data_IF_064815933027
#
_entry.id   IF_064815933027
#
_cell.length_a   1.000
_cell.length_b   1.000
_cell.length_c   1.000
_cell.angle_alpha   90.00
_cell.angle_beta   90.00
_cell.angle_gamma   90.00
#
_symmetry.space_group_name_H-M   'P 1'
#
loop_
_entity.id
_entity.type
_entity.pdbx_description
1 polymer ?
#
# COMPACT_ATOMS: atom_id res chain seq x y z
N UNK A 1 -9.30 -18.57 -0.13
CA UNK A 1 -8.14 -18.27 0.97
C UNK A 1 -8.20 -18.53 2.29
N UNK A 2 -7.13 -19.07 2.58
CA UNK A 2 -6.77 -19.71 4.00
C UNK A 2 -7.11 -18.53 4.94
N UNK A 3 -7.54 -18.15 6.06
CA UNK A 3 -7.73 -17.34 6.97
C UNK A 3 -6.40 -16.56 7.56
N UNK A 4 -6.44 -15.57 8.06
CA UNK A 4 -5.08 -14.96 7.97
C UNK A 4 -4.89 -15.38 9.79
N UNK A 5 -3.18 -15.83 9.68
CA UNK A 5 -3.35 -16.35 10.98
C UNK A 5 -3.46 -15.02 12.26
N UNK A 6 -3.78 -15.79 13.24
CA UNK A 6 -4.23 -14.60 14.52
C UNK A 6 -3.12 -13.85 15.02
N UNK A 7 -3.04 -12.75 15.18
CA UNK A 7 -2.22 -11.66 15.92
C UNK A 7 -1.29 -12.58 17.48
N UNK A 8 -2.06 -13.10 18.19
CA UNK A 8 -1.54 -13.75 19.28
C UNK A 8 -0.93 -14.79 18.79
N UNK A 9 -0.58 -15.51 17.96
CA UNK A 9 0.11 -16.51 17.13
C UNK A 9 1.26 -15.77 16.40
N UNK A 10 1.02 -14.43 15.99
CA UNK A 10 2.04 -13.84 15.21
C UNK A 10 3.44 -13.29 16.32
N UNK A 11 2.67 -12.59 17.75
CA UNK A 11 3.40 -12.50 18.49
C UNK A 11 4.02 -13.55 19.24
N UNK A 12 3.64 -14.66 19.89
CA UNK A 12 4.46 -16.22 20.07
C UNK A 12 5.25 -16.40 19.38
N UNK A 13 5.70 -16.63 17.98
CA UNK A 13 6.34 -16.54 17.20
C UNK A 13 7.70 -15.51 17.51
N UNK A 14 7.17 -14.65 17.00
CA UNK A 14 8.19 -12.92 17.97
C UNK A 14 8.91 -13.34 18.75
N UNK A 15 8.25 -13.73 19.80
CA UNK A 15 9.02 -13.96 21.35
C UNK A 15 9.72 -15.26 21.07
N UNK A 16 9.59 -16.39 20.04
CA UNK A 16 10.24 -17.87 20.42
C UNK A 16 11.48 -17.34 19.72
N UNK A 17 11.63 -16.43 18.51
CA UNK A 17 12.81 -16.04 17.26
C UNK A 17 13.57 -15.26 18.58
N UNK A 18 12.75 -14.05 19.34
CA UNK A 18 13.57 -13.25 19.73
C UNK A 18 14.42 -14.11 20.87
N UNK A 19 14.13 -15.20 21.40
CA UNK A 19 14.53 -16.23 22.92
C UNK A 19 15.53 -16.85 22.06
N UNK A 20 16.10 -16.80 21.00
CA UNK A 20 16.48 -17.48 20.41
C UNK A 20 16.02 -19.48 19.76
N UNK A 21 15.15 -19.30 19.81
CA UNK A 21 14.57 -21.01 19.46
C UNK A 21 14.91 -20.82 17.62
N UNK A 22 15.33 -21.36 17.00
CA UNK A 22 15.80 -21.85 16.04
C UNK A 22 15.12 -23.06 15.06
N UNK A 23 14.30 -23.74 15.75
CA UNK A 23 13.70 -25.13 15.24
C UNK A 23 12.40 -24.97 14.56
N UNK A 24 12.22 -24.15 12.79
CA UNK A 24 10.99 -24.36 12.15
C UNK A 24 10.09 -25.23 13.17
N UNK A 25 10.42 -26.43 13.20
CA UNK A 25 9.22 -27.70 13.63
C UNK A 25 8.59 -27.50 14.94
N UNK A 26 9.44 -27.13 16.28
CA UNK A 26 8.98 -26.57 17.33
C UNK A 26 8.22 -25.31 17.08
N UNK A 27 8.39 -24.23 16.55
CA UNK A 27 7.98 -23.17 16.09
C UNK A 27 6.36 -23.37 15.53
N UNK A 28 6.13 -24.03 14.05
CA UNK A 28 5.22 -24.46 13.92
C UNK A 28 4.25 -25.10 14.70
N UNK A 29 4.75 -26.09 15.47
CA UNK A 29 3.69 -27.09 16.43
C UNK A 29 3.40 -26.04 17.70
N UNK A 30 4.32 -25.40 18.09
CA UNK A 30 3.73 -24.22 19.35
C UNK A 30 2.75 -22.98 18.56
N UNK A 31 2.56 -22.69 17.65
CA UNK A 31 1.59 -21.65 16.66
C UNK A 31 0.32 -22.89 16.31
N UNK A 32 0.70 -23.85 16.03
CA UNK A 32 -0.31 -24.64 15.18
C UNK A 32 -0.61 -23.97 14.00
N UNK A 33 0.34 -23.96 13.22
CA UNK A 33 0.66 -23.28 11.96
C UNK A 33 1.34 -24.42 10.56
N UNK A 34 1.17 -24.03 9.52
CA UNK A 34 2.46 -24.89 8.65
C UNK A 34 4.04 -24.16 8.68
N UNK A 35 4.63 -25.24 8.77
CA UNK A 35 6.26 -24.71 8.76
C UNK A 35 6.58 -23.84 7.73
N UNK A 36 5.95 -23.43 6.15
CA UNK A 36 5.73 -22.77 5.38
C UNK A 36 5.48 -21.19 5.87
N UNK A 37 4.80 -20.80 6.99
CA UNK A 37 4.21 -20.06 7.52
C UNK A 37 5.01 -19.25 8.31
N UNK A 38 5.86 -20.43 9.25
CA UNK A 38 7.65 -20.05 10.00
C UNK A 38 8.25 -19.45 9.01
N UNK A 39 8.74 -19.62 7.99
CA UNK A 39 9.66 -19.56 7.29
C UNK A 39 8.79 -18.58 6.43
N UNK A 40 8.14 -17.96 6.43
CA UNK A 40 7.94 -16.63 5.88
C UNK A 40 7.97 -15.21 6.78
N UNK A 41 7.41 -15.96 7.64
CA UNK A 41 7.22 -14.68 8.80
C UNK A 41 8.86 -14.35 9.36
N UNK A 42 9.67 -15.75 9.85
CA UNK A 42 11.24 -15.40 10.07
C UNK A 42 11.73 -14.82 9.22
N UNK A 43 11.59 -14.39 7.33
CA UNK A 43 12.07 -14.36 6.93
C UNK A 43 11.51 -12.67 6.45
N UNK A 44 10.23 -12.42 7.05
CA UNK A 44 9.59 -10.82 7.32
C UNK A 44 10.59 -10.34 8.11
N UNK A 45 10.68 -10.80 9.27
CA UNK A 45 11.63 -10.50 10.84
C UNK A 45 12.85 -10.07 10.55
N UNK A 46 13.32 -10.85 9.67
CA UNK A 46 14.88 -11.01 9.22
C UNK A 46 14.79 -9.56 8.16
N UNK A 47 14.30 -9.38 7.08
CA UNK A 47 13.78 -8.44 6.23
C UNK A 47 13.46 -7.00 6.84
N UNK A 48 12.81 -6.88 7.29
CA UNK A 48 11.52 -5.90 7.83
C UNK A 48 11.69 -5.64 9.33
N UNK A 49 12.22 -6.57 10.10
CA UNK A 49 12.14 -6.44 11.90
C UNK A 49 10.59 -6.77 12.47
N UNK A 50 9.89 -6.85 11.38
CA UNK A 50 8.37 -7.41 11.88
C UNK A 50 8.26 -8.07 11.50
N UNK A 51 6.76 -8.99 11.86
CA UNK A 51 5.93 -10.20 11.72
C UNK A 51 5.08 -10.07 10.20
N UNK A 52 5.30 -8.79 9.80
CA UNK A 52 4.32 -8.28 8.49
C UNK A 52 5.21 -7.84 7.93
N UNK A 53 5.25 -8.13 6.25
CA UNK A 53 6.14 -7.27 5.37
C UNK A 53 5.31 -5.92 5.09
N UNK A 54 6.27 -4.55 5.01
CA UNK A 54 5.97 -3.21 5.11
C UNK A 54 4.46 -3.55 3.90
N UNK A 55 3.42 -2.72 3.42
CA UNK A 55 2.52 -2.89 2.45
C UNK A 55 2.72 -2.00 1.63
N UNK A 56 3.40 -2.84 0.26
CA UNK A 56 3.94 -2.29 -0.82
C UNK A 56 2.80 -1.63 -1.38
N UNK A 57 2.98 -0.59 -1.75
CA UNK A 57 1.84 0.21 -2.61
C UNK A 57 2.12 -0.34 -3.68
N UNK A 58 0.92 -1.62 -4.04
CA UNK A 58 1.02 -1.76 -5.84
C UNK A 58 0.50 -1.27 -6.46
N UNK A 59 0.97 -0.96 -7.84
CA UNK A 59 0.72 -0.51 -8.79
C UNK A 59 1.59 0.77 -9.32
N UNK A 60 1.14 1.55 -10.70
CA UNK A 60 2.11 2.27 -11.10
C UNK A 60 2.36 4.02 -10.37
N UNK A 61 3.16 4.18 -10.08
CA UNK A 61 3.16 5.65 -8.80
C UNK A 61 2.04 6.50 -9.69
N UNK A 62 1.21 7.43 -8.92
CA UNK A 62 -0.39 8.21 -9.52
C UNK A 62 0.76 9.67 -10.21
N UNK A 63 0.38 9.80 -11.92
CA UNK A 63 0.71 10.75 -12.15
C UNK A 63 -0.09 12.08 -11.06
N UNK A 64 -1.16 11.91 -11.63
CA UNK A 64 -1.52 13.01 -10.68
C UNK A 64 -1.56 12.93 -9.37
N UNK A 65 -0.57 14.06 -8.27
CA UNK A 65 -0.13 13.68 -7.19
C UNK A 65 -1.42 14.14 -6.27
N UNK A 66 -1.69 14.26 -5.05
CA UNK A 66 -2.41 14.67 -3.74
C UNK A 66 -2.57 16.67 -3.86
N UNK A 67 -0.97 17.05 -4.08
CA UNK A 67 -1.03 18.45 -4.51
C UNK A 67 -2.06 18.57 -5.70
N UNK A 68 -1.88 18.58 -6.88
CA UNK A 68 -2.15 18.39 -8.02
C UNK A 68 -3.57 18.46 -8.17
N UNK A 69 -3.96 17.47 -7.56
CA UNK A 69 -5.79 16.91 -7.69
C UNK A 69 -6.29 18.37 -6.34
N UNK A 70 -5.49 18.93 -5.17
CA UNK A 70 -6.28 20.04 -4.59
C UNK A 70 -5.96 21.06 -5.33
N UNK A 71 -5.28 21.55 -6.09
CA UNK A 71 -5.06 22.56 -6.83
C UNK A 71 -6.27 22.53 -8.26
N UNK A 72 -6.12 21.52 -8.73
CA UNK A 72 -7.33 21.31 -9.75
C UNK A 72 -9.07 21.26 -9.10
N UNK A 73 -9.01 20.61 -7.73
CA UNK A 73 -10.04 20.65 -7.33
C UNK A 73 -10.81 23.17 -6.66
N UNK A 74 -9.84 23.24 -6.13
CA UNK A 74 -9.65 24.37 -5.77
C UNK A 74 -9.88 25.64 -7.43
N UNK A 75 -9.66 24.79 -8.33
CA UNK A 75 -9.88 25.84 -9.64
C UNK A 75 -11.18 25.51 -10.18
N UNK A 76 -11.46 24.31 -9.83
CA UNK A 76 -13.27 23.72 -10.10
C UNK A 76 -13.89 24.36 -9.37
N UNK A 77 -13.73 24.66 -7.77
CA UNK A 77 -14.31 25.48 -7.26
C UNK A 77 -14.68 27.25 -7.67
N UNK A 78 -13.99 27.87 -7.96
CA UNK A 78 -13.94 29.08 -8.97
C UNK A 78 -14.77 28.52 -10.52
N UNK A 79 -14.47 27.73 -11.36
CA UNK A 79 -15.26 27.36 -12.05
C UNK A 79 -15.60 25.63 -12.49
N UNK A 80 -16.96 25.65 -12.03
CA UNK A 80 -17.07 24.14 -12.24
C UNK A 80 -17.71 23.39 -13.16
N UNK A 81 -17.72 24.57 -14.09
CA UNK A 81 -18.15 23.66 -15.97
C UNK A 81 -17.41 23.76 -16.80
N UNK A 82 -15.31 23.97 -16.26
CA UNK A 82 -14.51 23.65 -17.14
C UNK A 82 -14.73 21.84 -17.43
N UNK A 83 -14.45 22.04 -19.01
CA UNK A 83 -14.28 20.70 -19.58
C UNK A 83 -13.13 20.27 -19.35
N UNK A 84 -12.88 18.35 -19.54
CA UNK A 84 -11.85 18.03 -19.00
C UNK A 84 -10.52 18.18 -20.38
N UNK A 85 -10.55 18.86 -21.15
CA UNK A 85 -9.96 19.14 -22.19
C UNK A 85 -9.10 20.80 -21.29
N UNK A 86 -10.40 21.35 -20.76
CA UNK A 86 -9.09 22.66 -20.25
C UNK A 86 -8.66 22.43 -18.83
N UNK A 87 -9.24 21.31 -18.19
CA UNK A 87 -8.75 20.87 -17.17
C UNK A 87 -6.74 20.07 -17.76
N UNK A 88 -6.51 19.24 -18.78
CA UNK A 88 -5.41 19.56 -19.09
C UNK A 88 -5.20 20.51 -19.19
N UNK A 89 -5.24 21.38 -20.31
CA UNK A 89 -4.49 22.98 -20.05
C UNK A 89 -3.69 23.41 -18.94
N UNK A 90 -4.83 23.43 -17.75
CA UNK A 90 -4.51 23.93 -16.54
C UNK A 90 -3.29 23.02 -15.69
N UNK A 91 -3.49 21.82 -16.09
CA UNK A 91 -2.42 20.99 -15.40
C UNK A 91 -0.96 20.88 -16.12
N UNK A 92 -0.83 21.43 -17.10
CA UNK A 92 0.11 21.59 -17.87
C UNK A 92 0.86 22.69 -17.65
N UNK A 93 -0.27 23.91 -17.70
CA UNK A 93 0.43 25.11 -17.58
C UNK A 93 1.14 25.46 -16.19
N UNK A 94 0.62 25.17 -15.40
CA UNK A 94 0.85 25.68 -13.80
C UNK A 94 1.85 24.10 -13.31
N UNK A 95 1.22 22.96 -13.66
CA UNK A 95 2.08 21.68 -13.23
C UNK A 95 3.34 21.02 -14.07
N UNK A 96 3.30 21.56 -15.39
CA UNK A 96 4.40 20.83 -16.36
C UNK A 96 3.47 19.00 -16.57
N UNK A 97 2.63 19.15 -15.79
CA UNK A 97 1.61 17.90 -15.81
C UNK A 97 1.05 17.40 -16.94
N UNK A 98 1.63 16.49 -17.90
CA UNK A 98 0.77 15.90 -18.98
C UNK A 98 -0.21 14.90 -18.39
N UNK A 99 -1.10 15.32 -18.59
CA UNK A 99 -2.31 14.40 -17.87
C UNK A 99 -3.44 13.84 -19.16
N UNK A 100 -3.85 13.02 -19.00
CA UNK A 100 -4.54 12.29 -19.94
C UNK A 100 -6.17 12.71 -19.63
N UNK A 101 -6.93 12.93 -20.39
CA UNK A 101 -8.75 12.88 -19.81
C UNK A 101 -9.27 11.89 -18.81
N UNK A 102 -8.85 10.67 -19.41
CA UNK A 102 -9.12 9.37 -18.47
C UNK A 102 -8.62 9.56 -17.53
N UNK A 103 -7.16 9.84 -17.25
CA UNK A 103 -6.66 9.95 -15.84
C UNK A 103 -7.91 11.79 -15.22
N UNK A 104 -8.14 11.88 -15.62
CA UNK A 104 -9.25 13.39 -14.58
C UNK A 104 -10.43 13.04 -14.50
N UNK A 105 -11.09 12.33 -15.55
CA UNK A 105 -12.85 11.61 -15.64
C UNK A 105 -12.42 10.65 -14.17
N UNK A 106 -11.77 9.95 -13.88
CA UNK A 106 -11.87 9.04 -12.62
C UNK A 106 -11.39 9.75 -11.20
N UNK A 107 -10.85 10.68 -11.81
CA UNK A 107 -11.07 11.69 -10.07
C UNK A 107 -11.91 12.77 -10.34
N UNK A 108 -12.65 12.89 -11.07
CA UNK A 108 -13.81 13.78 -11.33
C UNK A 108 -15.38 13.94 -11.24
N UNK A 109 -15.71 12.20 -11.93
CA UNK A 109 -16.71 11.85 -11.41
C UNK A 109 -17.17 10.75 -10.94
N UNK A 110 -17.90 11.04 -10.13
CA UNK A 110 -18.68 10.06 -9.31
C UNK A 110 -18.50 8.65 -9.27
#
# INVERSE_FOLDING_TARGET
>A
MAPNLAPSKHELIYDMIHSGERSITKMALAAGCNKSTIWRISSNIRMFGTVKAPPIKGGRPRSITPLILEALCDHLIEKPALYLDEMVIFLWDEFALQATKSSISTRTQP
#
